data_IF_149472884456
#
_entry.id   IF_149472884456
#
_cell.length_a   1.000
_cell.length_b   1.000
_cell.length_c   1.000
_cell.angle_alpha   90.00
_cell.angle_beta   90.00
_cell.angle_gamma   90.00
#
_symmetry.space_group_name_H-M   'P 1'
#
loop_
_entity.id
_entity.type
_entity.pdbx_description
1 polymer ?
#
# COMPACT_ATOMS: atom_id res chain seq x y z
N UNK A 1 -4.62 -7.13 -2.21
CA UNK A 1 -3.64 -8.27 -2.74
C UNK A 1 -2.22 -8.01 -2.03
N UNK A 2 -1.73 -9.42 -1.56
CA UNK A 2 -0.37 -9.46 -1.09
C UNK A 2 0.55 -10.02 -2.23
N UNK A 3 1.40 -10.23 -2.68
CA UNK A 3 2.40 -10.73 -3.01
C UNK A 3 3.31 -11.09 -2.26
N UNK A 4 3.67 -12.69 -2.11
CA UNK A 4 4.10 -13.23 -0.92
C UNK A 4 5.66 -13.70 -1.50
N UNK A 5 5.68 -13.88 -2.88
CA UNK A 5 6.65 -13.87 -3.01
C UNK A 5 7.62 -12.67 -2.69
N UNK A 6 7.46 -11.76 -2.82
CA UNK A 6 8.03 -10.44 -2.94
C UNK A 6 8.07 -9.95 -1.29
N UNK A 7 7.08 -9.89 -0.61
CA UNK A 7 6.80 -10.11 1.02
C UNK A 7 8.29 -10.15 1.79
N UNK A 8 8.64 -9.34 2.20
CA UNK A 8 9.35 -9.80 3.51
C UNK A 8 9.30 -9.67 4.75
N UNK A 9 7.42 -9.85 5.21
CA UNK A 9 7.54 -10.24 6.31
C UNK A 9 7.79 -9.07 7.51
N UNK A 10 8.30 -7.82 6.69
CA UNK A 10 8.30 -6.59 7.75
C UNK A 10 7.17 -5.84 8.62
N UNK A 11 5.68 -6.48 8.34
CA UNK A 11 5.03 -5.95 9.39
C UNK A 11 4.50 -4.59 9.04
N UNK A 12 5.38 -3.71 8.51
CA UNK A 12 4.75 -2.30 8.33
C UNK A 12 3.20 -2.08 7.64
N UNK A 13 2.97 -2.78 7.00
CA UNK A 13 1.32 -2.81 6.42
C UNK A 13 0.45 -3.21 7.80
N UNK A 14 0.97 -4.15 8.26
CA UNK A 14 -0.02 -4.16 9.51
C UNK A 14 -0.13 -2.89 10.59
N UNK A 15 1.00 -2.46 11.02
CA UNK A 15 0.90 -1.60 11.99
C UNK A 15 0.41 -0.24 11.51
N UNK A 16 0.15 0.39 9.94
CA UNK A 16 -0.45 1.41 9.60
C UNK A 16 -1.82 0.86 9.32
N UNK A 17 -2.35 0.17 8.51
CA UNK A 17 -3.36 -0.35 8.48
C UNK A 17 -4.25 0.91 9.43
N UNK A 18 -5.29 1.58 8.89
CA UNK A 18 -6.25 2.40 9.63
C UNK A 18 -7.09 1.91 9.88
N UNK A 19 -7.47 1.03 9.65
CA UNK A 19 -8.69 -0.36 9.64
C UNK A 19 -7.95 -1.74 10.17
N UNK A 20 -7.36 -1.44 10.68
CA UNK A 20 -6.90 -3.05 11.02
C UNK A 20 -6.80 -4.38 10.03
N UNK A 21 -6.90 -4.04 9.00
CA UNK A 21 -7.63 -5.02 7.88
C UNK A 21 -6.56 -6.50 7.97
N UNK A 22 -4.99 -6.19 8.16
CA UNK A 22 -4.17 -6.70 8.21
C UNK A 22 -3.90 -7.24 9.52
N UNK A 23 -3.69 -8.29 9.53
CA UNK A 23 -2.52 -9.48 11.13
C UNK A 23 -1.80 -10.19 10.45
N UNK A 24 -0.67 -9.90 11.38
CA UNK A 24 0.61 -10.71 11.07
C UNK A 24 0.71 -11.95 11.57
N UNK A 25 0.97 -13.21 10.43
CA UNK A 25 1.36 -14.50 10.69
C UNK A 25 2.74 -14.65 11.27
N UNK A 26 2.59 -15.15 12.56
CA UNK A 26 4.17 -14.99 13.18
C UNK A 26 4.78 -17.08 12.58
N UNK A 27 3.50 -17.64 12.11
CA UNK A 27 4.54 -19.12 11.47
C UNK A 27 4.80 -18.95 10.14
N UNK A 28 4.07 -18.37 9.42
CA UNK A 28 4.85 -17.77 7.98
C UNK A 28 5.56 -16.50 7.67
N UNK A 29 5.55 -15.85 9.09
CA UNK A 29 6.80 -14.47 9.39
C UNK A 29 5.80 -13.37 8.05
N UNK A 30 4.83 -13.38 7.50
CA UNK A 30 4.45 -12.51 6.54
C UNK A 30 2.74 -12.15 7.07
N UNK A 31 2.40 -10.85 6.57
CA UNK A 31 1.19 -10.27 7.06
C UNK A 31 -0.27 -10.57 6.41
N UNK A 32 -1.19 -11.08 6.46
CA UNK A 32 -2.53 -11.82 6.16
C UNK A 32 -3.70 -10.64 6.38
N UNK A 33 -4.12 -11.06 4.89
CA UNK A 33 -5.48 -10.28 4.90
C UNK A 33 -7.23 -10.61 6.14
N UNK A 34 -6.81 -10.33 7.41
CA UNK A 34 -7.66 -11.25 7.97
C UNK A 34 -8.90 -10.48 7.67
N UNK A 35 -9.35 -9.40 7.64
CA UNK A 35 -10.40 -8.79 8.04
C UNK A 35 -10.55 -7.96 6.32
N UNK A 36 -10.20 -8.66 5.00
CA UNK A 36 -10.38 -7.95 4.03
C UNK A 36 -11.83 -6.72 3.39
N UNK A 37 -12.90 -7.44 3.87
CA UNK A 37 -14.13 -6.28 4.07
C UNK A 37 -14.20 -4.94 4.80
N UNK A 38 -13.42 -4.46 5.71
CA UNK A 38 -12.90 -3.88 5.95
C UNK A 38 -12.54 -2.45 5.49
N UNK A 39 -11.37 -3.13 4.49
CA UNK A 39 -10.52 -2.58 3.67
C UNK A 39 -11.28 -1.38 3.26
N UNK A 40 -11.15 0.08 3.27
CA UNK A 40 -11.02 1.17 2.40
C UNK A 40 -10.86 2.00 1.15
N UNK A 41 -9.56 0.86 1.16
CA UNK A 41 -9.49 1.57 0.42
C UNK A 41 -8.33 2.21 -0.17
N UNK A 42 -7.93 2.93 1.46
CA UNK A 42 -6.48 4.11 1.64
C UNK A 42 -5.49 3.50 1.04
N UNK A 43 -4.94 2.52 1.17
CA UNK A 43 -3.56 2.17 0.26
C UNK A 43 -2.26 3.23 0.68
N UNK A 44 -2.32 3.23 2.25
CA UNK A 44 -1.19 3.26 2.99
C UNK A 44 -0.19 2.36 2.92
N UNK A 45 -0.62 0.84 2.81
CA UNK A 45 -0.27 -0.31 2.29
C UNK A 45 0.40 -0.36 1.43
N UNK A 46 0.09 -0.14 0.44
CA UNK A 46 0.75 -0.31 -0.89
C UNK A 46 2.20 1.50 -1.04
N UNK A 47 1.31 2.17 -0.35
CA UNK A 47 2.80 3.07 -0.43
C UNK A 47 4.07 3.08 0.34
N UNK A 48 3.68 2.51 1.76
CA UNK A 48 4.51 2.40 3.01
C UNK A 48 5.55 0.74 2.65
N UNK A 49 5.01 0.24 1.58
CA UNK A 49 5.78 -1.19 1.23
C UNK A 49 7.17 -0.84 0.90
N UNK A 50 8.02 -1.41 1.57
CA UNK A 50 9.47 -0.81 0.74
C UNK A 50 9.48 -1.79 -0.62
N UNK A 51 9.27 -2.99 -0.68
CA UNK A 51 9.66 -3.97 -1.63
C UNK A 51 8.69 -3.92 -2.66
N UNK A 52 7.20 -2.85 -2.72
CA UNK A 52 5.77 -3.13 -2.89
C UNK A 52 5.30 -4.28 -3.54
N UNK A 53 5.43 -4.98 -2.40
CA UNK A 53 4.91 -6.02 -2.51
C UNK A 53 2.90 -6.32 -2.25
N UNK A 54 2.70 -5.49 -2.03
CA UNK A 54 1.00 -5.43 -2.04
C UNK A 54 0.40 -4.42 -2.98
N UNK A 55 -0.79 -4.78 -3.18
CA UNK A 55 -1.58 -3.33 -4.02
C UNK A 55 -2.65 -3.44 -3.45
N UNK A 56 -3.43 -2.47 -3.90
CA UNK A 56 -5.13 -2.05 -3.84
C UNK A 56 -5.64 -3.09 -4.58
N UNK A 57 -6.66 -3.00 -4.07
CA UNK A 57 -7.46 -3.56 -5.24
C UNK A 57 -8.81 -2.61 -5.97
N UNK A 58 -8.08 -2.56 -7.26
CA UNK A 58 -8.99 -1.85 -8.43
C UNK A 58 -10.13 -2.21 -8.27
N UNK A 59 -11.45 -2.14 -8.30
CA UNK A 59 -12.72 -2.56 -8.47
C UNK A 59 -12.77 -1.39 -10.15
N UNK A 60 -12.65 -2.19 -11.27
CA UNK A 60 -12.48 -1.26 -12.02
C UNK A 60 -14.12 -0.58 -12.84
N UNK A 61 -14.18 0.99 -12.31
CA UNK A 61 -15.09 1.62 -13.18
C UNK A 61 -14.05 2.94 -13.47
N UNK A 62 -13.33 3.19 -13.92
CA UNK A 62 -12.33 4.21 -14.84
C UNK A 62 -12.43 3.87 -16.49
N UNK A 63 -13.18 4.30 -16.59
CA UNK A 63 -12.97 4.89 -18.33
C UNK A 63 -11.68 5.31 -18.16
N UNK A 64 -10.75 4.86 -18.90
CA UNK A 64 -9.52 5.38 -18.64
C UNK A 64 -9.34 6.86 -19.85
N UNK A 65 -9.38 7.99 -19.51
CA UNK A 65 -8.36 9.21 -19.84
C UNK A 65 -8.14 9.91 -18.59
N UNK A 66 -7.82 9.71 -17.44
CA UNK A 66 -6.41 10.35 -16.44
C UNK A 66 -4.97 10.12 -16.87
N UNK A 67 -5.06 11.47 -17.53
CA UNK A 67 -3.09 11.70 -18.05
C UNK A 67 -2.58 11.70 -16.95
N UNK A 68 -1.45 10.73 -16.62
CA UNK A 68 -0.50 10.68 -15.36
C UNK A 68 0.13 12.06 -15.53
N UNK A 69 -0.12 13.13 -14.85
CA UNK A 69 0.20 14.22 -14.38
C UNK A 69 1.75 14.14 -13.51
N UNK A 70 2.84 14.76 -14.08
CA UNK A 70 4.09 14.59 -13.80
C UNK A 70 3.99 14.89 -12.41
N UNK A 71 3.95 14.64 -11.06
CA UNK A 71 4.79 15.20 -10.19
C UNK A 71 6.17 16.24 -10.07
N UNK A 72 5.70 17.77 -10.29
CA UNK A 72 6.47 18.68 -10.24
C UNK A 72 7.19 18.78 -8.80
N UNK A 73 8.38 18.37 -8.91
CA UNK A 73 9.28 18.52 -8.09
C UNK A 73 9.77 20.02 -7.50
N UNK A 74 9.33 20.53 -6.91
CA UNK A 74 9.55 22.15 -6.83
C UNK A 74 10.60 21.84 -5.38
N UNK A 75 11.85 21.88 -5.47
CA UNK A 75 12.59 22.54 -4.47
C UNK A 75 12.72 23.61 -4.80
N UNK A 76 12.28 25.19 -3.72
CA UNK A 76 12.81 26.31 -3.49
C UNK A 76 13.86 26.23 -2.49
N UNK A 77 15.27 26.79 -3.12
CA UNK A 77 16.16 27.28 -1.95
C UNK A 77 15.93 28.72 -2.34
N UNK A 78 16.01 28.94 -0.42
CA UNK A 78 15.80 30.11 -0.11
C UNK A 78 16.99 30.65 -0.01
N UNK A 79 17.88 31.53 -1.30
CA UNK A 79 18.76 31.55 -1.09
C UNK A 79 19.14 33.39 -0.20
N UNK A 80 19.71 33.69 0.36
CA UNK A 80 19.87 34.66 1.21
C UNK A 80 21.15 34.83 1.43
#
# INVERSE_FOLDING_TARGET
MIYYKWCKGCGICVEFCPKQVLDFDADEQRPVAARPDDCIQCGICELRCPDFAITRVRNGSGNGNEKQKPKATGRNAKEK
#
